data_IF_505136869621
#
_entry.id   IF_505136869621
#
_cell.length_a   1.000
_cell.length_b   1.000
_cell.length_c   1.000
_cell.angle_alpha   90.00
_cell.angle_beta   90.00
_cell.angle_gamma   90.00
#
_symmetry.space_group_name_H-M   'P 1'
#
loop_
_entity.id
_entity.type
_entity.pdbx_description
1 polymer ?
#
# COMPACT_ATOMS: atom_id res chain seq x y z
N UNK A 1 -36.48 0.30 3.87
CA UNK A 1 -35.97 -0.67 4.32
C UNK A 1 -34.77 -0.31 4.69
N UNK A 2 -33.75 0.46 6.02
CA UNK A 2 -32.69 0.87 6.26
C UNK A 2 -31.71 -0.06 5.47
N UNK A 3 -30.79 -0.14 4.48
CA UNK A 3 -30.16 -1.17 4.59
C UNK A 3 -28.56 -0.95 5.16
N UNK A 4 -28.76 -1.50 6.18
CA UNK A 4 -27.40 -1.58 7.11
C UNK A 4 -26.15 -2.25 5.90
N UNK A 5 -25.47 -1.63 5.68
CA UNK A 5 -24.43 -1.43 4.91
C UNK A 5 -23.43 -2.15 5.69
N UNK A 6 -22.74 -3.71 4.81
CA UNK A 6 -21.93 -4.40 5.45
C UNK A 6 -20.84 -3.69 5.76
N UNK A 7 -20.32 -4.39 6.96
CA UNK A 7 -19.15 -3.55 7.68
C UNK A 7 -18.03 -5.03 8.21
N UNK A 8 -17.00 -5.09 7.27
CA UNK A 8 -16.12 -6.47 7.75
C UNK A 8 -15.23 -5.77 9.18
N UNK A 9 -15.63 -7.07 9.93
CA UNK A 9 -14.54 -6.99 11.26
C UNK A 9 -13.41 -7.08 11.31
N UNK A 10 -12.68 -6.96 12.41
CA UNK A 10 -11.22 -6.91 12.65
C UNK A 10 -10.63 -8.11 12.10
N UNK A 11 -11.40 -9.51 12.56
CA UNK A 11 -11.06 -10.57 12.24
C UNK A 11 -11.12 -11.01 10.91
N UNK A 12 -12.12 -10.49 10.23
CA UNK A 12 -12.85 -10.98 8.52
C UNK A 12 -11.26 -10.31 8.18
N UNK A 13 -11.01 -9.32 8.19
CA UNK A 13 -9.94 -8.23 7.38
C UNK A 13 -8.54 -9.35 7.46
N UNK A 14 -8.24 -9.90 8.53
CA UNK A 14 -7.52 -10.77 9.00
C UNK A 14 -7.32 -11.98 8.15
N UNK A 15 -8.44 -12.32 8.23
CA UNK A 15 -8.92 -13.87 7.67
C UNK A 15 -8.86 -13.64 6.01
N UNK A 16 -9.42 -12.52 5.67
CA UNK A 16 -9.26 -11.54 4.03
C UNK A 16 -7.64 -11.81 3.54
N UNK A 17 -7.14 -10.82 4.63
CA UNK A 17 -5.40 -10.64 3.92
C UNK A 17 -5.10 -11.33 4.02
N UNK A 18 -4.98 -12.29 4.98
CA UNK A 18 -4.20 -14.16 4.76
C UNK A 18 -4.80 -15.07 3.82
N UNK A 19 -5.76 -15.14 3.66
CA UNK A 19 -6.53 -16.13 2.28
C UNK A 19 -5.96 -15.29 0.93
N UNK A 20 -6.28 -14.05 0.87
CA UNK A 20 -6.17 -13.68 -0.80
C UNK A 20 -4.26 -13.10 -0.71
N UNK A 21 -3.47 -13.05 0.22
CA UNK A 21 -1.96 -13.07 0.21
C UNK A 21 -1.41 -14.60 -0.54
N UNK A 22 -2.09 -15.51 0.84
CA UNK A 22 -1.81 -17.13 -0.05
C UNK A 22 -1.98 -17.44 -1.41
N UNK A 23 -3.49 -17.03 -1.75
CA UNK A 23 -4.06 -17.19 -3.08
C UNK A 23 -3.40 -16.57 -4.39
N UNK A 24 -3.02 -15.32 -3.96
CA UNK A 24 -2.26 -14.32 -5.27
C UNK A 24 -1.17 -14.05 -5.13
N UNK A 25 -0.05 -14.64 -4.08
CA UNK A 25 1.23 -15.29 -3.82
C UNK A 25 2.01 -13.64 -3.76
N UNK A 26 1.65 -12.50 -3.02
CA UNK A 26 2.46 -12.13 -2.19
C UNK A 26 1.39 -11.04 -1.30
N UNK A 27 1.87 -10.52 -0.01
CA UNK A 27 1.74 -9.72 0.73
C UNK A 27 0.33 -8.82 0.42
N UNK A 28 -0.57 -9.04 1.01
CA UNK A 28 -1.77 -7.90 0.91
C UNK A 28 -2.21 -7.47 2.61
N UNK A 29 -1.85 -6.24 2.78
CA UNK A 29 -2.34 -6.26 4.65
C UNK A 29 -3.56 -5.65 4.36
N UNK A 30 -3.99 -5.56 4.99
CA UNK A 30 -4.95 -5.18 6.14
C UNK A 30 -5.84 -3.84 5.75
N UNK A 31 -5.06 -2.84 5.46
CA UNK A 31 -5.47 -1.67 5.02
C UNK A 31 -5.65 -1.69 3.68
N UNK A 32 -5.20 -2.72 2.70
CA UNK A 32 -5.52 -3.13 1.66
C UNK A 32 -6.84 -3.60 0.98
N UNK A 33 -6.96 -4.46 1.77
CA UNK A 33 -8.82 -5.14 1.96
C UNK A 33 -9.61 -4.00 2.17
N UNK A 34 -9.09 -3.33 3.45
CA UNK A 34 -10.08 -2.07 4.15
C UNK A 34 -10.45 -1.13 2.59
N UNK A 35 -9.26 -0.79 1.96
CA UNK A 35 -9.49 0.32 1.14
C UNK A 35 -10.10 -0.20 0.16
N UNK A 36 -10.01 -1.73 -0.53
CA UNK A 36 -10.90 -2.31 -1.49
C UNK A 36 -12.33 -2.49 -1.37
N UNK A 37 -12.42 -2.66 -0.28
CA UNK A 37 -13.46 -3.37 0.44
C UNK A 37 -14.58 -1.87 0.15
N UNK A 38 -14.18 -0.87 0.77
CA UNK A 38 -14.84 0.11 0.70
C UNK A 38 -15.04 1.34 -0.65
N UNK A 39 -14.21 0.78 -1.66
CA UNK A 39 -13.81 1.55 -3.02
C UNK A 39 -15.26 0.71 -3.96
N UNK A 40 -14.97 -0.51 -3.42
CA UNK A 40 -16.22 -2.01 -4.35
C UNK A 40 -17.45 -2.19 -3.37
N UNK A 41 -17.61 -1.08 -2.19
CA UNK A 41 -18.86 -1.74 -1.56
C UNK A 41 -20.17 -1.74 -2.09
N UNK A 42 -20.66 -0.78 -2.81
CA UNK A 42 -21.57 -1.32 -3.43
C UNK A 42 -22.22 -2.06 -4.57
N UNK A 43 -20.93 -2.61 -5.14
CA UNK A 43 -20.32 -3.85 -6.24
C UNK A 43 -20.53 -4.79 -5.14
N UNK A 44 -19.94 -4.72 -4.19
CA UNK A 44 -19.64 -6.22 -3.07
C UNK A 44 -21.12 -6.08 -2.51
N UNK A 45 -22.08 -5.19 -1.65
CA UNK A 45 -23.39 -5.61 -1.43
C UNK A 45 -24.42 -6.08 -2.37
N UNK A 46 -23.99 -5.52 -3.77
CA UNK A 46 -25.02 -6.00 -4.78
C UNK A 46 -24.54 -7.56 -4.68
N UNK A 47 -23.51 -8.18 -4.89
CA UNK A 47 -23.42 -9.32 -4.76
C UNK A 47 -23.93 -10.51 -3.78
N UNK A 48 -23.44 -9.90 -2.43
CA UNK A 48 -23.99 -10.35 -1.03
C UNK A 48 -25.61 -10.43 -0.95
N UNK A 49 -26.58 -9.25 -2.05
CA UNK A 49 -28.04 -9.45 -1.43
C UNK A 49 -28.00 -11.02 -2.31
N UNK A 50 -29.31 -11.74 -1.19
CA UNK A 50 -29.18 -13.21 -1.24
C UNK A 50 -28.43 -14.23 -1.29
N UNK A 51 -27.14 -13.36 -0.19
CA UNK A 51 -26.34 -14.83 0.28
C UNK A 51 -26.15 -14.92 1.49
N UNK A 52 -26.58 -15.94 1.96
CA UNK A 52 -26.74 -16.25 3.47
C UNK A 52 -25.30 -16.33 3.78
N UNK A 53 -25.63 -15.47 5.62
CA UNK A 53 -24.55 -14.67 7.00
C UNK A 53 -23.25 -15.72 6.23
N UNK A 54 -23.35 -17.37 6.58
CA UNK A 54 -22.72 -18.32 6.65
C UNK A 54 -21.71 -18.04 5.08
N UNK A 55 -22.04 -17.95 4.32
CA UNK A 55 -21.19 -17.94 2.79
C UNK A 55 -20.44 -16.31 2.70
N UNK A 56 -21.36 -14.97 3.54
CA UNK A 56 -20.82 -14.00 3.71
C UNK A 56 -19.28 -13.69 2.64
N UNK A 57 -18.32 -14.31 3.89
CA UNK A 57 -17.11 -14.19 3.97
C UNK A 57 -16.27 -14.79 2.86
N UNK A 58 -16.78 -15.57 1.93
CA UNK A 58 -16.29 -16.42 1.01
C UNK A 58 -16.99 -15.83 -0.10
N UNK A 59 -18.18 -15.22 -0.57
CA UNK A 59 -18.39 -13.72 -1.47
C UNK A 59 -17.52 -13.01 -1.71
N UNK A 60 -17.42 -12.33 -0.34
CA UNK A 60 -15.88 -11.25 -0.06
C UNK A 60 -14.57 -11.61 -0.64
N UNK A 61 -14.70 -12.67 -0.30
CA UNK A 61 -13.19 -13.22 -0.34
C UNK A 61 -12.78 -13.73 -2.44
N UNK A 62 -13.91 -13.85 -2.93
CA UNK A 62 -14.14 -14.09 -3.88
C UNK A 62 -13.87 -13.25 -5.59
N UNK A 63 -15.21 -12.17 -4.83
CA UNK A 63 -15.05 -10.89 -5.23
C UNK A 63 -13.74 -10.74 -5.50
N UNK A 64 -12.84 -10.20 -4.22
CA UNK A 64 -11.85 -9.21 -3.79
C UNK A 64 -10.60 -10.09 -4.67
N UNK A 65 -10.87 -11.44 -4.90
CA UNK A 65 -9.70 -12.33 -5.43
C UNK A 65 -9.24 -11.83 -7.31
N UNK A 66 -10.88 -11.22 -7.85
CA UNK A 66 -10.78 -10.79 -8.84
C UNK A 66 -9.83 -9.01 -9.37
N UNK A 67 -9.38 -8.68 -7.86
CA UNK A 67 -8.88 -7.22 -8.33
C UNK A 67 -7.66 -7.29 -7.79
N UNK A 68 -6.76 -6.41 -8.57
CA UNK A 68 -5.39 -6.04 -8.54
C UNK A 68 -5.01 -5.40 -7.81
N UNK A 69 -4.60 -5.89 -6.34
CA UNK A 69 -4.31 -5.29 -5.18
C UNK A 69 -2.50 -4.55 -5.45
N UNK A 70 -1.99 -4.81 -6.72
CA UNK A 70 -0.91 -3.95 -6.73
C UNK A 70 -1.44 -2.38 -7.51
N UNK A 71 -2.32 -2.62 -8.00
CA UNK A 71 -2.74 -0.91 -8.78
C UNK A 71 -3.85 -0.12 -8.09
N UNK A 72 -4.32 -1.00 -6.78
CA UNK A 72 -5.00 0.02 -5.82
C UNK A 72 -4.10 1.44 -5.47
N UNK A 73 -4.92 2.05 -6.12
CA UNK A 73 -4.48 3.10 -5.44
C UNK A 73 -5.58 3.79 -4.46
N UNK A 74 -5.23 4.48 -3.42
CA UNK A 74 -5.57 5.45 -2.12
C UNK A 74 -4.30 6.47 -2.85
N UNK A 75 -4.75 7.45 -2.90
CA UNK A 75 -4.22 8.54 -2.97
C UNK A 75 -4.59 9.01 -1.65
N UNK A 76 -3.32 9.27 -0.97
CA UNK A 76 -2.92 10.07 0.24
C UNK A 76 -2.31 11.30 0.17
N UNK A 77 -3.27 12.53 -1.15
CA UNK A 77 -3.29 13.48 -0.59
C UNK A 77 -3.72 14.03 1.23
N UNK A 78 -2.43 13.87 1.42
CA UNK A 78 -2.37 14.55 3.34
C UNK A 78 -3.18 15.05 3.43
N UNK A 79 -4.55 14.85 3.50
CA UNK A 79 -5.34 16.50 3.95
C UNK A 79 -4.17 16.74 5.31
N UNK A 80 -4.40 18.16 5.69
CA UNK A 80 -3.87 18.49 6.77
C UNK A 80 -4.48 18.12 8.07
N UNK A 81 -3.57 16.97 8.72
CA UNK A 81 -4.11 16.69 9.66
C UNK A 81 -4.56 17.81 11.20
N UNK A 82 -5.83 18.24 11.13
CA UNK A 82 -6.35 18.93 12.36
C UNK A 82 -5.81 18.00 13.66
N UNK A 83 -4.71 18.39 13.86
CA UNK A 83 -4.26 18.81 15.54
C UNK A 83 -5.15 17.16 17.30
N UNK A 84 -5.61 16.45 16.36
CA UNK A 84 -6.51 15.35 17.31
C UNK A 84 -5.84 13.86 17.40
N UNK A 85 -4.76 13.52 16.41
CA UNK A 85 -3.98 11.76 16.35
C UNK A 85 -2.69 12.45 17.03
N UNK A 86 -1.76 11.48 18.04
CA UNK A 86 -0.83 11.70 18.76
C UNK A 86 0.41 11.64 17.35
N UNK A 87 1.05 12.71 17.62
CA UNK A 87 1.91 13.60 16.43
C UNK A 87 3.11 12.74 16.73
N UNK A 88 3.21 11.46 15.73
CA UNK A 88 4.15 11.15 14.95
C UNK A 88 5.42 11.99 14.79
N UNK A 89 6.49 11.99 15.33
CA UNK A 89 7.32 13.01 15.15
C UNK A 89 7.99 12.62 13.53
N UNK A 90 7.57 13.78 12.78
CA UNK A 90 7.74 13.94 10.93
C UNK A 90 6.76 13.89 10.41
N UNK A 91 5.91 14.37 10.02
CA UNK A 91 4.70 15.20 9.73
C UNK A 91 5.84 16.21 8.58
N UNK A 92 5.77 15.09 7.71
CA UNK A 92 7.05 15.56 5.86
C UNK A 92 5.56 15.60 5.11
N UNK A 93 5.03 16.12 4.09
CA UNK A 93 4.14 15.98 3.25
C UNK A 93 5.04 14.79 2.53
N UNK A 94 4.58 13.46 2.24
CA UNK A 94 5.04 12.55 1.77
C UNK A 94 4.12 12.13 0.25
N UNK A 95 4.63 11.20 -0.69
CA UNK A 95 4.27 10.80 -1.93
C UNK A 95 4.32 9.50 -1.68
N UNK A 96 3.13 8.27 -1.32
CA UNK A 96 3.38 6.93 -1.43
C UNK A 96 3.20 6.17 -2.63
N UNK A 97 3.41 5.01 -3.05
CA UNK A 97 3.48 4.27 -4.34
C UNK A 97 3.49 2.74 -3.79
N UNK A 98 2.73 1.78 -3.88
CA UNK A 98 2.26 0.62 -3.99
C UNK A 98 2.78 -0.43 -4.69
N UNK A 99 3.95 -0.99 -4.81
CA UNK A 99 4.51 -1.71 -5.62
C UNK A 99 5.19 -3.21 -5.16
N UNK A 100 4.69 -3.96 -5.73
CA UNK A 100 4.62 -5.41 -5.24
C UNK A 100 4.29 -5.90 -3.76
N UNK A 101 3.66 -5.19 -3.26
CA UNK A 101 2.58 -5.56 -2.42
C UNK A 101 2.89 -5.00 -1.16
N UNK A 102 4.13 -3.98 -1.16
CA UNK A 102 4.96 -2.98 -0.38
C UNK A 102 4.49 -1.37 -0.86
N UNK A 103 4.22 -0.59 0.89
CA UNK A 103 3.98 0.75 0.37
C UNK A 103 5.39 1.52 0.63
N UNK A 104 5.53 2.18 -0.42
CA UNK A 104 7.04 3.05 -0.45
C UNK A 104 6.37 4.40 -0.62
N UNK A 105 7.23 5.34 0.50
CA UNK A 105 6.99 6.76 0.48
C UNK A 105 8.29 7.61 0.65
N UNK A 106 7.85 8.43 -0.24
CA UNK A 106 9.23 9.65 -0.39
C UNK A 106 8.67 10.73 0.43
N UNK A 107 9.17 11.50 1.43
CA UNK A 107 9.08 12.24 2.16
C UNK A 107 9.38 13.61 0.97
N UNK A 108 9.35 14.88 1.30
CA UNK A 108 9.22 16.06 0.64
C UNK A 108 10.65 16.44 1.13
N UNK A 109 10.85 16.65 2.48
CA UNK A 109 11.28 17.57 2.95
C UNK A 109 12.09 16.56 3.74
N UNK A 110 12.85 15.17 3.19
CA UNK A 110 13.96 14.09 3.77
C UNK A 110 15.18 14.89 3.85
N UNK A 111 15.41 15.07 5.34
CA UNK A 111 16.78 15.82 5.71
C UNK A 111 17.66 14.41 5.76
N UNK A 112 17.23 13.14 5.71
CA UNK A 112 17.75 12.45 5.85
C UNK A 112 18.67 11.54 4.52
N UNK A 113 19.72 12.18 3.68
CA UNK A 113 20.40 11.56 2.62
C UNK A 113 20.27 10.18 2.00
N UNK A 114 20.46 9.35 3.54
CA UNK A 114 20.44 8.15 3.12
C UNK A 114 19.76 6.88 2.39
N UNK A 115 19.48 5.58 1.53
CA UNK A 115 20.98 5.70 0.98
C UNK A 115 21.06 6.44 -0.13
N UNK A 116 20.49 7.38 -0.52
CA UNK A 116 20.83 8.03 -1.90
C UNK A 116 19.41 9.46 -1.44
N UNK A 117 19.51 10.47 -1.94
CA UNK A 117 18.83 11.82 -2.32
C UNK A 117 18.21 11.62 -4.01
N UNK A 118 16.90 11.00 -4.55
CA UNK A 118 15.76 10.56 -3.18
C UNK A 118 15.67 9.02 -2.99
N UNK A 119 15.33 8.92 -1.77
CA UNK A 119 14.78 7.23 -1.52
C UNK A 119 13.93 7.80 -0.96
N UNK A 120 13.49 5.87 -1.10
CA UNK A 120 11.61 5.95 -0.48
C UNK A 120 11.80 4.82 0.61
N UNK A 121 10.98 4.92 1.69
CA UNK A 121 10.94 3.82 3.01
C UNK A 121 9.61 3.38 2.65
N UNK A 122 9.79 2.45 2.69
CA UNK A 122 8.95 0.97 3.54
C UNK A 122 8.19 1.36 4.26
N UNK A 123 6.88 1.30 4.50
CA UNK A 123 5.82 1.16 5.69
C UNK A 123 5.62 0.20 6.52
N UNK A 124 5.54 -0.80 5.86
CA UNK A 124 5.66 -2.23 6.43
C UNK A 124 6.66 -3.20 6.87
N UNK A 125 8.16 -2.30 6.37
CA UNK A 125 9.33 -2.91 6.93
C UNK A 125 9.81 -1.75 7.13
N UNK A 126 11.26 -1.99 8.12
CA UNK A 126 12.11 -1.12 8.52
C UNK A 126 12.89 -0.95 7.19
N UNK A 127 12.73 -0.68 6.18
CA UNK A 127 13.82 -0.85 4.77
C UNK A 127 13.59 0.75 3.67
N UNK A 128 15.08 0.88 3.43
CA UNK A 128 15.00 2.44 2.66
C UNK A 128 15.46 1.80 1.21
N UNK A 129 14.82 2.70 0.21
CA UNK A 129 14.98 2.08 -1.44
C UNK A 129 15.79 3.10 -1.98
N UNK A 130 16.78 2.91 -2.28
CA UNK A 130 17.49 3.75 -3.28
C UNK A 130 16.62 3.48 -4.68
N UNK A 131 16.15 4.56 -5.01
CA UNK A 131 15.50 5.25 -6.38
C UNK A 131 16.45 5.39 -7.39
N UNK A 132 17.68 5.27 -7.47
CA UNK A 132 18.56 5.23 -8.71
C UNK A 132 19.40 4.11 -9.28
N UNK A 133 19.05 3.12 -7.69
CA UNK A 133 19.70 1.39 -8.61
C UNK A 133 19.03 0.45 -8.27
N UNK A 134 17.71 0.77 -7.31
CA UNK A 134 17.05 -0.28 -6.55
C UNK A 134 17.14 -1.37 -5.91
N UNK A 135 18.39 -0.73 -5.08
CA UNK A 135 18.82 -1.49 -3.70
C UNK A 135 18.44 -0.94 -2.45
N UNK A 136 17.55 -2.12 -2.09
CA UNK A 136 16.88 -2.05 -0.09
C UNK A 136 17.53 -2.30 0.80
N UNK A 137 17.80 -1.17 1.50
CA UNK A 137 18.74 -0.90 2.54
C UNK A 137 17.79 -1.20 3.92
N UNK A 138 18.70 -1.90 5.11
CA UNK A 138 18.01 -1.42 6.44
C UNK A 138 18.31 -0.29 6.91
N UNK A 139 17.16 0.44 7.27
CA UNK A 139 16.93 1.03 7.91
C UNK A 139 17.55 1.29 9.65
N UNK A 140 17.81 0.10 10.17
CA UNK A 140 18.54 -0.04 11.35
C UNK A 140 20.21 -0.31 11.59
N UNK A 141 20.61 -1.36 9.47
CA UNK A 141 21.80 -1.58 9.85
C UNK A 141 22.31 -0.86 8.82
N UNK A 142 21.72 -0.53 8.12
CA UNK A 142 22.36 0.59 6.63
C UNK A 142 23.29 -0.36 6.01
N UNK A 143 22.73 -1.39 5.55
CA UNK A 143 23.28 -2.16 4.85
C UNK A 143 22.37 -2.83 3.53
N UNK A 144 22.65 -3.29 2.31
CA UNK A 144 21.28 -3.61 1.50
C UNK A 144 21.44 -4.84 1.93
N UNK A 145 19.83 -5.26 1.93
CA UNK A 145 19.13 -6.66 2.52
C UNK A 145 18.40 -7.56 0.96
N UNK A 146 18.20 -6.77 0.18
CA UNK A 146 18.15 -7.08 -1.17
C UNK A 146 17.74 -6.18 -2.29
N UNK A 147 17.77 -6.40 -3.66
CA UNK A 147 17.57 -5.70 -4.51
C UNK A 147 16.12 -5.94 -5.18
N UNK A 148 15.49 -4.57 -5.73
CA UNK A 148 14.20 -4.71 -6.44
C UNK A 148 14.47 -5.00 -7.58
N UNK A 149 13.55 -6.08 -8.78
CA UNK A 149 14.04 -5.82 -10.20
C UNK A 149 13.67 -4.81 -10.56
N UNK A 150 14.34 -4.70 -11.68
CA UNK A 150 14.21 -3.38 -12.53
C UNK A 150 13.59 -2.84 -13.26
N UNK A 151 12.20 -3.97 -13.44
CA UNK A 151 11.16 -3.96 -13.85
C UNK A 151 10.28 -3.11 -12.30
N UNK A 152 9.81 -3.40 -11.26
CA UNK A 152 9.59 -3.10 -9.96
C UNK A 152 10.12 -2.28 -9.68
N UNK A 153 11.16 -1.25 -9.71
CA UNK A 153 11.64 -0.18 -9.67
C UNK A 153 11.33 0.85 -10.71
N UNK A 154 11.45 0.78 -12.17
CA UNK A 154 11.01 1.41 -12.70
C UNK A 154 9.29 2.00 -13.00
N UNK A 155 7.90 0.67 -12.12
CA UNK A 155 7.16 1.14 -11.97
C UNK A 155 7.32 1.85 -10.80
N UNK A 156 7.45 1.50 -9.92
CA UNK A 156 7.87 2.66 -8.77
C UNK A 156 7.80 3.83 -9.14
N UNK A 157 9.47 4.09 -10.09
CA UNK A 157 9.94 5.33 -10.48
C UNK A 157 8.43 6.20 -11.32
N UNK A 158 7.97 5.54 -12.28
CA UNK A 158 6.69 5.84 -12.58
C UNK A 158 5.84 6.29 -12.20
N UNK A 159 5.28 5.67 -11.07
CA UNK A 159 4.14 6.18 -10.14
C UNK A 159 4.50 7.77 -9.29
N UNK A 160 5.75 7.99 -9.07
CA UNK A 160 6.08 8.71 -8.45
C UNK A 160 6.36 10.11 -9.28
N UNK A 161 7.14 9.88 -10.86
CA UNK A 161 6.82 10.44 -11.74
C UNK A 161 5.62 11.90 -11.88
N UNK A 162 4.46 10.43 -12.18
CA UNK A 162 2.98 10.89 -12.07
C UNK A 162 2.96 11.75 -11.32
N UNK A 163 3.13 11.61 -9.65
CA UNK A 163 3.22 12.64 -8.73
C UNK A 163 3.52 13.79 -8.35
N UNK A 164 4.54 13.62 -9.76
CA UNK A 164 5.04 15.05 -10.08
C UNK A 164 6.39 15.15 -9.42
N UNK A 165 6.72 14.13 -8.57
CA UNK A 165 8.68 13.77 -8.18
C UNK A 165 9.39 13.40 -9.24
N UNK A 166 10.42 14.43 -9.10
CA UNK A 166 11.45 14.55 -10.30
C UNK A 166 12.41 13.41 -9.55
N UNK A 167 12.74 12.40 -10.30
CA UNK A 167 13.61 11.59 -9.83
C UNK A 167 14.97 11.66 -11.30
N UNK A 168 16.14 11.71 -10.15
CA UNK A 168 17.23 11.67 -11.09
C UNK A 168 17.16 10.43 -12.05
N UNK A 169 17.84 10.62 -12.78
CA UNK A 169 18.69 8.77 -13.44
C UNK A 169 18.88 7.86 -13.14
N UNK A 170 18.66 6.67 -13.81
CA UNK A 170 19.22 5.35 -13.02
C UNK A 170 20.81 5.32 -13.31
N UNK A 171 21.63 4.73 -11.17
CA UNK A 171 22.78 4.53 -11.84
C UNK A 171 22.96 3.47 -12.66
N UNK A 172 24.22 3.95 -13.64
CA UNK A 172 24.66 2.76 -14.54
C UNK A 172 25.40 1.43 -14.36
#
# INVERSE_FOLDING_TARGET
>A
MHNDSMILTTSEVDVLSDRLSKRLGYTIGQIDILQVFNQYREEIDKVLNGSSEKMRLYVVEDFLSGIDFRDLWVEIEHEEVNDTLPQMPGDLLGFIVKSVGKRWMIHKYDEDPFPSDPHAHCEEDSLKLDLTNGDCHSAKHKRIVRRLRRKDLLEIRSKFNMKGVTLPNLAV
#
